data_IF_224380834815
#
_entry.id   IF_224380834815
#
_cell.length_a   1.000
_cell.length_b   1.000
_cell.length_c   1.000
_cell.angle_alpha   90.00
_cell.angle_beta   90.00
_cell.angle_gamma   90.00
#
_symmetry.space_group_name_H-M   'P 1'
#
loop_
_entity.id
_entity.type
_entity.pdbx_description
1 polymer ?
#
# COMPACT_ATOMS: atom_id res chain seq x y z
N UNK A 1 7.47 -17.56 10.23
CA UNK A 1 8.46 -17.55 8.35
C UNK A 1 8.11 -16.18 7.94
N UNK A 2 9.14 -15.96 6.94
CA UNK A 2 9.95 -14.92 5.80
C UNK A 2 9.71 -15.77 4.77
N UNK A 3 9.57 -15.71 3.51
CA UNK A 3 10.19 -16.42 2.92
C UNK A 3 10.59 -16.05 1.03
N UNK A 4 11.22 -15.42 0.63
CA UNK A 4 10.57 -14.58 -0.51
C UNK A 4 12.01 -15.14 -2.00
N UNK A 5 11.30 -14.96 -3.43
CA UNK A 5 11.80 -15.35 -4.63
C UNK A 5 11.48 -14.21 -5.17
N UNK A 6 12.93 -14.12 -6.17
CA UNK A 6 12.38 -13.36 -7.23
C UNK A 6 13.48 -13.74 -8.39
N UNK A 7 12.55 -13.54 -9.49
CA UNK A 7 12.79 -13.74 -11.24
C UNK A 7 12.89 -13.35 -12.06
N UNK A 8 13.92 -12.39 -12.36
CA UNK A 8 14.59 -11.52 -13.72
C UNK A 8 14.63 -11.75 -14.61
N UNK A 9 14.22 -10.67 -16.03
CA UNK A 9 14.89 -10.82 -17.00
C UNK A 9 15.35 -9.54 -17.35
N UNK A 10 16.41 -9.60 -18.37
CA UNK A 10 17.14 -8.01 -18.36
C UNK A 10 17.98 -8.04 -19.49
N UNK A 11 17.47 -7.61 -20.92
CA UNK A 11 18.14 -7.23 -22.28
C UNK A 11 18.55 -5.55 -22.24
N UNK A 12 19.26 -5.26 -23.41
CA UNK A 12 19.33 -3.94 -23.22
C UNK A 12 18.09 -2.67 -23.51
N UNK A 13 17.24 -3.20 -23.94
CA UNK A 13 15.81 -2.42 -23.99
C UNK A 13 15.12 -2.83 -23.05
N UNK A 14 14.92 -3.95 -22.23
CA UNK A 14 13.90 -4.25 -21.20
C UNK A 14 14.72 -4.92 -20.06
N UNK A 15 13.61 -4.56 -18.85
CA UNK A 15 13.83 -5.16 -17.61
C UNK A 15 12.64 -5.42 -17.04
N UNK A 16 12.23 -6.70 -16.64
CA UNK A 16 11.14 -7.35 -16.12
C UNK A 16 12.00 -8.27 -14.74
N UNK A 17 11.21 -7.89 -14.07
CA UNK A 17 11.37 -8.82 -12.74
C UNK A 17 9.74 -9.31 -12.36
N UNK A 18 10.00 -10.56 -11.33
CA UNK A 18 8.61 -10.97 -10.67
C UNK A 18 9.33 -11.16 -9.52
N UNK A 19 8.48 -10.78 -8.34
CA UNK A 19 9.07 -11.17 -6.53
C UNK A 19 7.73 -11.77 -6.23
N UNK A 20 7.96 -12.97 -5.54
CA UNK A 20 6.74 -13.31 -4.53
C UNK A 20 7.02 -13.42 -2.91
N UNK A 21 6.77 -13.09 -1.67
CA UNK A 21 6.91 -12.73 -1.22
C UNK A 21 6.00 -13.91 -0.48
N UNK A 22 6.18 -14.58 0.66
CA UNK A 22 5.51 -15.32 1.65
C UNK A 22 5.70 -14.91 2.93
N UNK A 23 4.83 -14.92 4.22
CA UNK A 23 4.53 -14.10 5.27
C UNK A 23 3.73 -15.41 5.81
N UNK A 24 4.68 -16.51 6.77
CA UNK A 24 3.30 -16.90 8.14
C UNK A 24 4.31 -16.86 9.11
N UNK A 25 2.97 -16.00 10.10
CA UNK A 25 3.60 -15.20 11.59
C UNK A 25 2.06 -15.93 12.51
N UNK A 26 2.58 -16.64 13.45
CA UNK A 26 2.56 -16.23 14.74
C UNK A 26 2.74 -15.03 15.81
N UNK A 27 1.62 -14.48 16.31
CA UNK A 27 2.20 -13.55 17.75
C UNK A 27 1.24 -14.06 18.67
N UNK A 28 1.73 -14.02 19.90
CA UNK A 28 1.56 -14.40 20.86
C UNK A 28 1.20 -13.33 21.58
N UNK A 29 0.01 -12.70 22.09
CA UNK A 29 -0.66 -11.83 22.94
C UNK A 29 -1.06 -12.66 24.24
N UNK A 30 -0.47 -12.49 25.63
CA UNK A 30 -0.65 -13.17 27.02
C UNK A 30 -1.73 -11.78 27.19
N UNK A 31 -2.84 -12.32 28.02
CA UNK A 31 -3.70 -11.42 28.80
C UNK A 31 -3.41 -11.76 30.38
N UNK A 32 -3.25 -11.02 31.11
CA UNK A 32 -2.66 -10.96 32.47
C UNK A 32 -4.67 -10.83 32.93
N UNK A 33 -4.92 -11.88 33.78
CA UNK A 33 -6.26 -11.67 34.56
C UNK A 33 -6.76 -10.66 34.84
N UNK A 34 -8.26 -10.69 34.87
CA UNK A 34 -9.18 -9.37 34.98
C UNK A 34 -8.50 -9.24 36.65
N UNK A 35 -8.82 -7.88 37.51
CA UNK A 35 -8.68 -8.16 38.83
C UNK A 35 -9.71 -8.80 39.50
N UNK A 36 -10.80 -8.36 38.38
CA UNK A 36 -12.49 -8.99 39.21
C UNK A 36 -12.27 -10.68 39.68
N UNK A 37 -11.23 -11.50 38.13
CA UNK A 37 -10.79 -12.86 38.21
C UNK A 37 -9.57 -13.27 38.08
N UNK A 38 -9.28 -13.42 39.13
CA UNK A 38 -7.55 -13.73 38.58
C UNK A 38 -7.19 -14.50 38.50
N UNK A 39 -7.81 -15.81 38.78
CA UNK A 39 -7.98 -16.87 38.35
C UNK A 39 -8.36 -17.23 36.67
N UNK A 40 -9.20 -16.90 35.88
CA UNK A 40 -9.06 -16.55 34.56
C UNK A 40 -8.07 -16.29 33.64
N UNK A 41 -7.79 -16.59 33.01
CA UNK A 41 -6.74 -15.92 31.74
C UNK A 41 -7.36 -15.45 30.38
N UNK A 42 -7.04 -14.96 29.30
CA UNK A 42 -7.84 -14.97 28.48
C UNK A 42 -6.02 -14.83 27.46
N UNK A 43 -5.56 -16.07 26.79
CA UNK A 43 -4.52 -15.72 25.96
C UNK A 43 -4.85 -15.31 24.34
N UNK A 44 -4.40 -14.22 23.84
CA UNK A 44 -4.57 -14.17 22.06
C UNK A 44 -3.46 -14.60 21.27
N UNK A 45 -3.69 -15.45 20.67
CA UNK A 45 -3.08 -15.70 19.36
C UNK A 45 -3.59 -15.39 17.81
N UNK A 46 -2.47 -14.55 17.33
CA UNK A 46 -2.87 -13.79 15.72
C UNK A 46 -1.78 -14.71 15.13
N UNK A 47 -2.46 -15.40 14.06
CA UNK A 47 -2.50 -16.25 12.67
C UNK A 47 -1.98 -15.80 11.60
N UNK A 48 -1.25 -15.30 11.45
CA UNK A 48 -1.28 -14.14 9.97
C UNK A 48 -0.24 -14.99 8.67
N UNK A 49 -1.18 -15.02 7.76
CA UNK A 49 -0.76 -15.81 6.46
C UNK A 49 -0.60 -14.35 5.13
N UNK A 50 0.21 -13.83 4.93
CA UNK A 50 0.12 -13.07 3.82
C UNK A 50 0.87 -13.41 2.44
N UNK A 51 0.57 -13.21 1.13
CA UNK A 51 1.31 -13.75 -0.48
C UNK A 51 1.44 -11.73 -0.50
N UNK A 52 2.05 -12.10 -1.49
CA UNK A 52 2.58 -10.52 -2.28
C UNK A 52 3.47 -10.87 -3.24
N UNK A 53 2.80 -10.72 -4.34
CA UNK A 53 3.06 -10.56 -6.00
C UNK A 53 3.44 -9.69 -6.11
N UNK A 54 4.82 -9.57 -7.16
CA UNK A 54 4.84 -8.30 -7.64
C UNK A 54 5.59 -8.40 -9.22
N UNK A 55 5.23 -7.86 -10.18
CA UNK A 55 5.80 -7.87 -11.72
C UNK A 55 6.27 -6.36 -11.62
N UNK A 56 7.43 -6.18 -12.39
CA UNK A 56 7.63 -4.82 -12.50
C UNK A 56 8.21 -4.92 -13.95
N UNK A 57 8.36 -3.95 -14.86
CA UNK A 57 8.21 -4.47 -16.48
C UNK A 57 9.09 -2.28 -16.83
N UNK A 58 10.34 -2.18 -17.01
CA UNK A 58 11.10 -1.12 -17.42
C UNK A 58 11.20 -1.47 -18.91
N UNK A 59 10.75 -0.89 -20.08
CA UNK A 59 10.78 -0.44 -21.20
C UNK A 59 11.60 0.37 -21.79
N UNK A 60 12.91 0.70 -22.80
CA UNK A 60 13.34 1.83 -23.00
C UNK A 60 13.07 1.74 -24.85
N UNK A 61 12.30 2.29 -24.69
CA UNK A 61 11.48 2.19 -26.51
C UNK A 61 12.21 2.90 -27.04
N UNK A 62 13.21 4.27 -27.36
CA UNK A 62 14.15 4.75 -27.65
C UNK A 62 14.89 5.76 -26.85
N UNK A 63 15.45 6.14 -27.20
CA UNK A 63 16.52 7.53 -26.93
C UNK A 63 15.89 8.37 -25.51
N UNK A 64 14.63 8.26 -26.27
CA UNK A 64 13.44 9.68 -25.50
C UNK A 64 12.82 9.29 -24.35
N UNK A 65 12.54 8.51 -24.63
CA UNK A 65 10.86 7.27 -24.42
C UNK A 65 11.45 6.21 -23.75
N UNK A 66 11.22 6.24 -22.11
CA UNK A 66 10.71 5.21 -21.12
C UNK A 66 9.25 4.59 -20.82
N UNK A 67 9.21 3.29 -20.48
CA UNK A 67 7.85 3.32 -20.25
C UNK A 67 8.20 2.22 -18.78
N UNK A 68 7.34 2.66 -17.47
CA UNK A 68 7.03 1.61 -16.87
C UNK A 68 6.01 0.67 -16.19
N UNK A 69 5.95 0.11 -15.97
CA UNK A 69 4.50 -1.00 -15.57
C UNK A 69 4.88 -1.47 -14.62
N UNK A 70 4.19 -1.56 -13.48
CA UNK A 70 4.13 -2.52 -12.07
C UNK A 70 2.71 -2.63 -11.76
N UNK A 71 2.51 -3.80 -11.46
CA UNK A 71 1.37 -4.72 -11.04
C UNK A 71 1.66 -5.48 -9.58
N UNK A 72 0.95 -5.11 -8.93
CA UNK A 72 1.18 -6.11 -7.24
C UNK A 72 0.12 -6.57 -6.90
N UNK A 73 0.30 -7.53 -6.02
CA UNK A 73 -1.05 -8.31 -5.50
C UNK A 73 -1.22 -8.89 -4.50
N UNK A 74 -1.72 -8.54 -3.45
CA UNK A 74 -1.93 -9.23 -1.63
C UNK A 74 -2.94 -9.84 -1.67
N UNK A 75 -2.44 -11.08 -1.51
CA UNK A 75 -4.08 -12.08 -0.48
C UNK A 75 -3.24 -11.53 1.46
N UNK A 76 -4.08 -11.30 2.34
CA UNK A 76 -3.74 -11.09 3.64
C UNK A 76 -4.72 -12.17 4.49
N UNK A 77 -4.51 -12.65 5.36
CA UNK A 77 -5.50 -13.46 5.83
C UNK A 77 -5.07 -13.38 7.68
N UNK A 78 -5.25 -13.00 8.00
CA UNK A 78 -5.34 -13.20 9.98
C UNK A 78 -7.08 -13.75 10.56
N UNK A 79 -6.18 -14.65 11.25
CA UNK A 79 -7.14 -15.65 12.48
C UNK A 79 -6.52 -14.99 13.38
N UNK A 80 -7.35 -14.29 14.58
CA UNK A 80 -7.62 -14.22 15.98
C UNK A 80 -7.84 -15.68 16.62
N UNK A 81 -7.49 -16.01 17.92
CA UNK A 81 -7.93 -17.55 18.66
C UNK A 81 -7.46 -16.75 19.71
N UNK A 82 -8.73 -16.62 20.37
CA UNK A 82 -9.01 -16.61 21.96
C UNK A 82 -8.80 -18.01 22.84
N UNK A 83 -8.04 -18.11 23.69
CA UNK A 83 -8.28 -19.24 24.32
C UNK A 83 -8.25 -18.92 25.85
N UNK A 84 -9.07 -19.35 26.51
CA UNK A 84 -9.16 -18.83 27.73
C UNK A 84 -8.42 -20.15 28.94
N UNK A 85 -8.22 -19.90 29.52
CA UNK A 85 -7.86 -20.62 30.68
C UNK A 85 -8.11 -20.16 32.19
N UNK A 86 -8.77 -21.59 33.08
CA UNK A 86 -8.78 -21.33 34.07
C UNK A 86 -7.60 -22.09 35.00
N UNK A 87 -7.08 -21.21 35.62
CA UNK A 87 -5.70 -21.02 36.38
C UNK A 87 -5.76 -22.43 37.56
N UNK A 88 -6.99 -22.25 38.60
CA UNK A 88 -7.01 -23.06 39.57
C UNK A 88 -7.47 -24.22 38.99
N UNK A 89 -8.15 -24.96 37.66
CA UNK A 89 -8.92 -26.24 37.54
C UNK A 89 -7.21 -26.61 36.02
N UNK A 90 -6.80 -25.64 35.84
CA UNK A 90 -5.87 -26.12 34.49
C UNK A 90 -6.83 -25.96 33.41
N UNK A 91 -8.14 -26.27 33.34
CA UNK A 91 -8.74 -26.13 32.10
C UNK A 91 -9.01 -25.55 31.03
N UNK A 92 -8.62 -25.51 29.51
CA UNK A 92 -8.23 -24.29 28.58
C UNK A 92 -9.29 -24.90 27.97
N UNK A 93 -10.18 -23.56 27.05
CA UNK A 93 -11.01 -23.59 25.86
C UNK A 93 -11.19 -22.62 25.28
N UNK A 94 -11.64 -22.56 23.90
CA UNK A 94 -11.68 -21.27 23.08
C UNK A 94 -12.38 -20.91 23.26
N UNK A 95 -12.30 -19.44 23.53
CA UNK A 95 -13.27 -18.48 24.00
C UNK A 95 -14.57 -18.18 22.46
N UNK A 96 -16.24 -18.64 23.58
CA UNK A 96 -16.98 -17.76 22.44
C UNK A 96 -17.31 -16.70 22.71
N UNK A 97 -16.89 -15.36 22.95
CA UNK A 97 -17.18 -14.44 22.84
C UNK A 97 -17.52 -13.79 21.26
N UNK A 98 -17.88 -12.72 21.08
CA UNK A 98 -17.66 -12.55 19.89
C UNK A 98 -16.52 -11.66 19.28
N UNK A 99 -16.12 -11.76 18.29
CA UNK A 99 -14.63 -11.95 17.49
C UNK A 99 -13.34 -12.62 18.44
N UNK A 100 -13.77 -13.65 18.78
CA UNK A 100 -12.68 -14.22 19.49
C UNK A 100 -12.46 -15.06 19.07
N UNK A 101 -12.98 -15.64 17.96
CA UNK A 101 -12.31 -16.41 16.51
C UNK A 101 -12.16 -16.05 15.05
N UNK A 102 -12.08 -14.57 15.25
CA UNK A 102 -12.63 -13.76 14.14
C UNK A 102 -11.23 -14.18 12.72
N UNK A 103 -11.65 -13.93 11.51
CA UNK A 103 -10.85 -14.05 10.87
C UNK A 103 -11.21 -13.04 9.63
N UNK A 104 -9.98 -12.10 9.38
CA UNK A 104 -10.03 -10.88 8.63
C UNK A 104 -9.24 -11.32 7.59
N UNK A 105 -9.50 -10.57 6.33
CA UNK A 105 -8.83 -11.65 5.20
C UNK A 105 -9.11 -10.11 4.78
N UNK A 106 -8.31 -9.43 3.56
CA UNK A 106 -7.72 -8.36 3.14
C UNK A 106 -7.16 -8.97 1.29
N UNK A 107 -7.84 -8.59 0.35
CA UNK A 107 -7.19 -8.30 -1.24
C UNK A 107 -6.83 -7.56 -1.63
N UNK A 108 -5.97 -7.60 -1.87
CA UNK A 108 -5.54 -6.00 -2.85
C UNK A 108 -4.78 -6.43 -4.65
N UNK A 109 -5.35 -5.47 -5.18
CA UNK A 109 -4.80 -5.39 -6.27
C UNK A 109 -3.92 -3.75 -6.70
N UNK A 110 -3.01 -3.22 -7.29
CA UNK A 110 -2.02 -2.22 -7.75
C UNK A 110 -1.66 -2.16 -9.03
N UNK A 111 -1.76 -1.62 -9.74
CA UNK A 111 -1.38 -1.91 -11.08
C UNK A 111 -0.95 0.11 -11.38
N UNK A 112 -0.02 0.13 -11.77
CA UNK A 112 0.58 1.66 -12.63
C UNK A 112 1.49 1.53 -13.56
N UNK A 113 0.93 2.38 -14.54
CA UNK A 113 2.21 2.38 -15.54
C UNK A 113 2.41 4.76 -15.53
N UNK A 114 3.75 4.18 -16.13
CA UNK A 114 4.05 5.66 -15.97
C UNK A 114 4.99 5.90 -17.70
N UNK A 115 5.06 6.80 -18.16
CA UNK A 115 6.06 6.87 -19.01
C UNK A 115 6.40 8.18 -19.18
N UNK A 116 8.00 8.16 -19.06
CA UNK A 116 9.20 9.07 -19.18
C UNK A 116 9.22 9.85 -20.35
N UNK A 117 8.72 10.81 -21.03
CA UNK A 117 9.32 11.30 -22.20
C UNK A 117 10.17 12.33 -22.42
N UNK A 118 11.23 12.75 -22.84
CA UNK A 118 12.47 13.43 -23.42
C UNK A 118 12.01 14.08 -24.47
N UNK A 119 11.12 15.27 -24.23
CA UNK A 119 10.53 16.00 -25.29
C UNK A 119 12.04 16.64 -26.05
N UNK A 120 12.41 17.59 -25.26
CA UNK A 120 13.61 18.65 -25.09
C UNK A 120 14.81 18.37 -24.51
N UNK A 121 15.84 18.43 -24.75
CA UNK A 121 17.23 18.25 -23.37
C UNK A 121 16.62 19.26 -22.26
N UNK A 122 15.93 20.17 -22.04
CA UNK A 122 15.40 20.92 -20.82
C UNK A 122 13.91 20.54 -20.85
N UNK A 123 12.69 19.91 -21.13
CA UNK A 123 11.58 19.32 -20.93
C UNK A 123 11.60 18.12 -20.96
N UNK A 124 11.26 17.44 -19.61
CA UNK A 124 10.35 16.18 -19.92
C UNK A 124 9.18 16.36 -19.22
N UNK A 125 8.08 15.22 -20.15
CA UNK A 125 6.93 14.77 -19.48
C UNK A 125 6.61 13.56 -18.51
N UNK A 126 5.98 13.34 -17.98
CA UNK A 126 5.64 11.73 -17.05
C UNK A 126 4.47 11.69 -16.30
N UNK A 127 3.16 11.52 -17.97
CA UNK A 127 1.86 10.81 -17.25
C UNK A 127 2.20 9.43 -16.78
N UNK A 128 1.17 9.29 -16.25
CA UNK A 128 0.33 7.71 -15.67
C UNK A 128 -0.56 8.06 -14.81
N UNK A 129 -0.84 6.69 -14.60
CA UNK A 129 -1.95 5.73 -14.38
C UNK A 129 -1.76 5.12 -13.48
N UNK A 130 -2.59 5.30 -12.36
CA UNK A 130 -2.58 4.04 -11.19
C UNK A 130 -3.81 3.65 -11.11
N UNK A 131 -4.98 2.63 -11.32
CA UNK A 131 -5.47 1.65 -10.29
C UNK A 131 -5.28 0.48 -9.53
N UNK A 132 -5.97 0.82 -8.17
CA UNK A 132 -5.89 0.57 -7.12
C UNK A 132 -7.46 -0.07 -6.49
N UNK A 133 -7.55 -1.62 -6.28
CA UNK A 133 -8.57 -2.48 -6.15
C UNK A 133 -8.51 -2.96 -4.73
N UNK A 134 -9.53 -3.18 -3.79
CA UNK A 134 -8.93 -3.76 -2.44
C UNK A 134 -10.50 -4.22 -2.06
N UNK A 135 -10.44 -5.60 -1.43
CA UNK A 135 -11.51 -5.92 -0.82
C UNK A 135 -11.00 -6.46 0.30
N UNK A 136 -11.83 -6.23 1.53
CA UNK A 136 -12.13 -6.95 2.76
C UNK A 136 -13.07 -7.28 3.35
N UNK A 137 -12.97 -8.60 4.30
CA UNK A 137 -13.88 -9.36 5.19
C UNK A 137 -13.37 -9.64 6.53
N UNK A 138 -14.06 -9.65 7.34
CA UNK A 138 -13.83 -10.00 8.83
C UNK A 138 -14.77 -9.49 10.01
N UNK A 139 -15.03 -9.98 11.14
CA UNK A 139 -16.34 -9.93 11.94
C UNK A 139 -16.82 -8.47 12.53
N UNK A 140 -16.12 -7.55 12.03
CA UNK A 140 -15.70 -6.47 12.08
C UNK A 140 -16.36 -5.24 10.78
N UNK A 141 -16.41 -5.70 9.63
CA UNK A 141 -16.79 -5.19 8.68
C UNK A 141 -17.96 -5.97 7.83
N UNK A 142 -18.77 -5.11 7.89
CA UNK A 142 -20.24 -5.61 6.74
C UNK A 142 -19.88 -5.83 5.85
N UNK A 143 -20.34 -7.50 5.64
CA UNK A 143 -20.52 -7.98 4.21
C UNK A 143 -18.85 -8.07 3.66
N UNK A 144 -18.49 -7.89 2.51
CA UNK A 144 -17.43 -8.16 1.52
C UNK A 144 -17.29 -6.73 0.76
N UNK A 145 -17.05 -5.56 1.49
CA UNK A 145 -16.73 -4.54 0.64
C UNK A 145 -15.97 -4.43 -0.30
N UNK A 146 -16.08 -4.22 -1.57
CA UNK A 146 -14.61 -3.26 -2.45
C UNK A 146 -14.81 -1.99 -2.28
N UNK A 147 -13.84 -1.38 -2.67
CA UNK A 147 -13.13 -0.20 -2.64
C UNK A 147 -11.79 0.02 -4.11
N UNK A 148 -12.62 0.59 -5.18
CA UNK A 148 -11.64 0.84 -6.31
C UNK A 148 -10.93 2.46 -6.19
N UNK A 149 -10.02 2.47 -6.78
CA UNK A 149 -9.50 4.07 -7.49
C UNK A 149 -8.90 4.34 -8.38
N UNK A 150 -8.80 4.93 -9.38
CA UNK A 150 -8.59 5.08 -10.72
C UNK A 150 -7.85 6.52 -10.40
N UNK A 151 -6.29 6.84 -10.60
CA UNK A 151 -6.11 8.15 -10.50
C UNK A 151 -4.76 7.80 -11.72
N UNK A 152 -5.10 9.63 -12.47
CA UNK A 152 -4.45 9.99 -13.29
C UNK A 152 -3.46 11.09 -13.10
N UNK A 153 -2.12 11.16 -13.37
CA UNK A 153 -1.12 12.13 -12.92
C UNK A 153 -0.14 12.04 -13.84
N UNK A 154 0.37 13.77 -14.27
CA UNK A 154 1.06 13.94 -15.14
C UNK A 154 2.17 15.10 -13.92
N UNK A 155 3.20 14.32 -14.49
CA UNK A 155 4.48 15.70 -13.93
C UNK A 155 5.45 15.95 -15.17
N UNK A 156 5.40 16.93 -15.19
CA UNK A 156 6.97 17.66 -16.02
C UNK A 156 7.93 18.12 -15.36
N UNK A 157 9.17 18.07 -15.98
CA UNK A 157 10.20 18.46 -15.72
C UNK A 157 10.99 19.97 -16.43
N UNK A 158 11.10 20.95 -16.50
CA UNK A 158 11.50 21.97 -17.56
C UNK A 158 12.87 22.56 -16.38
N UNK A 159 14.11 22.75 -17.13
CA UNK A 159 15.06 23.57 -17.03
C UNK A 159 15.65 24.71 -17.62
N UNK A 160 14.79 25.59 -17.62
CA UNK A 160 14.65 26.84 -18.69
C UNK A 160 16.39 27.46 -18.55
N UNK A 161 16.87 27.36 -17.44
CA UNK A 161 18.16 27.40 -16.80
C UNK A 161 19.19 26.51 -16.12
N UNK A 162 20.63 26.64 -16.74
CA UNK A 162 21.32 25.55 -16.02
C UNK A 162 21.11 25.59 -14.28
N UNK A 163 20.88 26.75 -13.52
CA UNK A 163 20.95 27.10 -12.22
C UNK A 163 19.36 26.48 -11.72
N UNK A 164 18.19 26.63 -13.04
CA UNK A 164 17.29 26.63 -12.25
C UNK A 164 16.08 25.34 -13.09
N UNK A 165 15.59 24.12 -11.95
CA UNK A 165 15.05 23.15 -12.63
C UNK A 165 13.58 22.82 -11.53
N UNK A 166 12.06 22.92 -12.39
CA UNK A 166 10.98 23.25 -11.96
C UNK A 166 10.49 21.87 -12.22
N UNK A 167 9.92 21.43 -11.36
CA UNK A 167 8.83 20.09 -11.92
C UNK A 167 7.39 20.31 -11.22
N UNK A 168 6.74 20.77 -11.86
CA UNK A 168 5.05 20.88 -11.51
C UNK A 168 4.59 19.17 -11.48
N UNK A 169 3.55 19.39 -10.85
CA UNK A 169 3.16 17.82 -11.08
C UNK A 169 1.17 17.87 -10.83
N UNK A 170 0.33 17.28 -11.50
CA UNK A 170 -0.35 17.18 -11.02
C UNK A 170 -1.26 15.92 -10.98
N UNK A 171 -2.28 15.28 -9.69
CA UNK A 171 -3.04 14.11 -9.60
C UNK A 171 -4.54 14.22 -9.55
N UNK A 172 -5.25 13.79 -9.98
CA UNK A 172 -6.91 13.22 -10.25
C UNK A 172 -6.83 12.02 -9.62
N UNK A 173 -8.25 11.46 -9.06
CA UNK A 173 -8.97 10.57 -8.81
C UNK A 173 -10.53 10.36 -9.48
N UNK A 174 -10.53 9.12 -9.84
CA UNK A 174 -12.01 8.78 -10.00
C UNK A 174 -12.27 7.78 -8.91
N UNK A 175 -13.12 8.24 -8.40
CA UNK A 175 -13.41 7.21 -7.38
C UNK A 175 -15.26 7.13 -6.89
N UNK A 176 -15.30 6.00 -6.84
CA UNK A 176 -17.58 5.68 -6.30
C UNK A 176 -17.54 6.21 -4.76
N UNK A 177 -16.52 5.74 -3.88
CA UNK A 177 -16.56 5.32 -2.79
C UNK A 177 -16.81 6.57 -1.50
N UNK A 178 -15.84 7.36 -2.29
CA UNK A 178 -14.90 8.60 -1.14
C UNK A 178 -15.52 9.85 -2.44
N UNK A 179 -15.27 11.41 -1.01
CA UNK A 179 -15.37 12.51 -2.01
C UNK A 179 -13.57 12.85 -2.09
N UNK A 180 -13.10 12.94 -3.01
CA UNK A 180 -11.70 13.13 -3.78
C UNK A 180 -11.55 14.87 -4.24
N UNK A 181 -10.45 14.96 -4.18
CA UNK A 181 -9.70 16.45 -4.87
C UNK A 181 -9.81 16.43 -6.01
N UNK A 182 -11.11 17.43 -7.08
CA UNK A 182 -10.44 17.27 -8.69
C UNK A 182 -9.12 17.26 -8.71
N UNK A 183 -7.73 18.11 -8.15
CA UNK A 183 -6.95 18.13 -8.73
C UNK A 183 -6.30 18.44 -6.80
N UNK A 184 -4.79 17.47 -7.55
CA UNK A 184 -3.74 17.60 -6.08
C UNK A 184 -2.42 18.10 -6.80
N UNK A 185 -2.29 19.40 -6.45
CA UNK A 185 -1.49 20.06 -7.34
C UNK A 185 0.22 19.41 -6.50
N UNK A 186 1.67 19.69 -6.98
CA UNK A 186 2.64 19.71 -6.56
C UNK A 186 3.34 20.88 -7.37
N UNK A 187 4.49 21.03 -7.03
CA UNK A 187 5.48 21.80 -7.58
C UNK A 187 6.88 21.81 -6.58
N UNK A 188 7.82 21.09 -7.23
CA UNK A 188 9.09 20.85 -6.66
C UNK A 188 10.43 22.18 -7.33
N UNK A 189 11.01 22.46 -6.94
CA UNK A 189 12.00 23.67 -7.93
C UNK A 189 12.92 23.41 -7.08
N UNK A 190 14.29 23.47 -7.83
CA UNK A 190 15.71 23.57 -7.28
C UNK A 190 16.65 24.65 -8.04
N UNK A 191 17.18 24.81 -7.35
CA UNK A 191 18.05 26.39 -7.29
C UNK A 191 19.48 25.92 -7.27
N UNK A 192 20.28 25.83 -8.33
CA UNK A 192 22.02 25.65 -7.85
C UNK A 192 22.72 27.09 -7.65
N UNK A 193 22.67 27.06 -6.68
CA UNK A 193 23.01 28.60 -6.28
C UNK A 193 24.63 28.58 -6.28
N UNK A 194 25.28 27.45 -6.43
CA UNK A 194 27.30 27.12 -6.10
C UNK A 194 26.74 25.92 -6.98
N UNK A 195 28.45 26.03 -7.51
CA UNK A 195 28.88 24.39 -7.59
C UNK A 195 28.52 23.46 -6.41
N UNK A 196 28.63 23.76 -5.16
CA UNK A 196 28.52 23.53 -4.10
C UNK A 196 27.26 23.16 -3.62
N UNK A 197 26.57 23.99 -3.18
CA UNK A 197 25.46 24.62 -2.92
C UNK A 197 23.49 24.40 -4.10
N UNK A 198 22.77 23.55 -3.37
CA UNK A 198 21.45 24.17 -4.15
C UNK A 198 20.48 24.01 -2.94
N UNK A 199 19.73 24.67 -3.40
CA UNK A 199 18.48 25.00 -2.87
C UNK A 199 17.28 24.22 -3.36
N UNK A 200 16.33 23.79 -2.49
CA UNK A 200 15.24 23.27 -3.29
C UNK A 200 13.94 23.55 -2.20
N UNK A 201 12.98 23.90 -3.27
CA UNK A 201 11.43 24.22 -2.60
C UNK A 201 10.48 23.05 -2.90
N UNK A 202 9.60 22.29 -2.40
CA UNK A 202 8.54 21.79 -2.50
C UNK A 202 7.64 22.39 -1.64
N UNK A 203 6.11 22.13 -2.68
CA UNK A 203 4.84 22.42 -1.85
C UNK A 203 4.13 21.37 -2.75
N UNK A 204 3.38 20.56 -2.21
CA UNK A 204 2.60 19.26 -2.42
C UNK A 204 0.91 19.80 -1.69
N UNK A 205 -0.14 19.86 -2.33
CA UNK A 205 -1.53 19.25 -2.03
C UNK A 205 -1.76 18.15 -0.93
N UNK A 206 -1.97 17.82 0.56
CA UNK A 206 -1.89 16.22 0.86
C UNK A 206 -3.45 15.87 0.68
N UNK A 207 -4.03 14.60 0.09
CA UNK A 207 -4.52 13.95 0.24
C UNK A 207 -4.18 12.52 0.08
N UNK A 208 -5.21 11.91 1.27
CA UNK A 208 -4.85 10.12 1.64
C UNK A 208 -6.38 9.74 1.36
N UNK A 209 -6.29 8.58 0.69
CA UNK A 209 -7.70 7.91 0.32
C UNK A 209 -7.74 7.12 1.54
N UNK A 210 -9.36 7.40 1.88
CA UNK A 210 -9.83 6.39 2.87
C UNK A 210 -9.51 5.02 2.57
N UNK A 211 -9.16 4.16 3.45
CA UNK A 211 -8.94 2.83 3.90
C UNK A 211 -10.31 2.20 3.88
N UNK A 212 -10.13 1.07 3.23
CA UNK A 212 -11.76 0.12 3.30
C UNK A 212 -12.04 -0.02 4.71
N UNK A 213 -10.95 -0.07 6.04
CA UNK A 213 -11.10 -0.11 7.52
C UNK A 213 -11.74 1.16 7.98
N UNK A 214 -11.85 2.15 7.31
CA UNK A 214 -12.17 4.22 7.73
C UNK A 214 -13.87 3.95 7.20
N UNK A 215 -13.76 3.50 6.01
CA UNK A 215 -15.61 3.43 5.34
C UNK A 215 -16.15 2.67 5.57
N UNK A 216 -15.66 1.33 6.09
CA UNK A 216 -16.77 -0.22 6.57
C UNK A 216 -16.67 -0.32 7.75
N UNK A 217 -15.99 -0.07 8.56
CA UNK A 217 -15.84 -0.56 9.79
C UNK A 217 -16.88 -0.13 10.78
N UNK A 218 -17.56 -1.05 11.33
CA UNK A 218 -18.46 -1.52 12.13
C UNK A 218 -18.00 -1.42 13.59
N UNK A 219 -19.17 -0.59 14.72
CA UNK A 219 -18.34 -0.81 15.89
C UNK A 219 -20.16 -0.90 16.56
N UNK A 220 -20.11 -2.19 17.28
CA UNK A 220 -21.02 -2.71 17.91
C UNK A 220 -20.97 -2.55 19.07
N UNK A 221 -21.60 -1.73 19.52
CA UNK A 221 -22.04 -1.37 21.53
C UNK A 221 -22.94 -2.43 21.76
#
# INVERSE_FOLDING_TARGET
ALMNGMFGFQNRNMNVWYRLDFLDEKIFGPNNGSELQPEKVSDKDFLTKRYTHQLQSDWKLDNRLDVHAALSYQDYKRRTRTTESDLSTGEKWLSSAEASQDITQYKAWIARATVAWNIAPEFSVQPGVEYQWTQGEGGRIDGTPKVSDLAFFLSAEYKPWEWLSLRPGVRTFIVADYDAPIAIPSVLTKFKLTKHMDLRLSYAYGFRSPTLQELYFSFHN
#
